data_IF_857085408915
#
_entry.id   IF_857085408915
#
_cell.length_a   1.000
_cell.length_b   1.000
_cell.length_c   1.000
_cell.angle_alpha   90.00
_cell.angle_beta   90.00
_cell.angle_gamma   90.00
#
_symmetry.space_group_name_H-M   'P 1'
#
loop_
_entity.id
_entity.type
_entity.pdbx_description
1 polymer ?
#
# COMPACT_ATOMS: atom_id res chain seq x y z
N UNK A 1 -5.98 -2.39 46.47
CA UNK A 1 -5.17 -2.87 46.20
C UNK A 1 -4.43 -2.56 44.97
N UNK A 2 -2.53 -2.25 45.23
CA UNK A 2 -1.76 -1.53 44.62
C UNK A 2 -0.89 -2.40 44.02
N UNK A 3 -1.23 -2.91 43.04
CA UNK A 3 -0.70 -4.29 42.45
C UNK A 3 0.39 -3.23 41.54
N UNK A 4 2.06 -3.24 41.86
CA UNK A 4 3.00 -2.51 40.96
C UNK A 4 3.05 -3.15 39.41
N UNK A 5 3.13 -2.15 38.73
CA UNK A 5 2.87 -2.86 37.05
C UNK A 5 4.54 -3.33 36.92
N UNK A 6 4.51 -4.74 36.35
CA UNK A 6 5.35 -5.68 35.91
C UNK A 6 6.34 -5.21 34.51
N UNK A 7 7.30 -5.88 34.35
CA UNK A 7 8.01 -5.63 32.98
C UNK A 7 7.03 -6.17 32.07
N UNK A 8 5.85 -7.09 31.88
CA UNK A 8 5.77 -7.64 30.73
C UNK A 8 4.68 -6.11 30.15
N UNK A 9 3.58 -6.20 31.74
CA UNK A 9 2.89 -4.55 31.85
C UNK A 9 3.36 -3.35 30.79
N UNK A 10 4.42 -3.02 30.87
CA UNK A 10 5.55 -2.12 29.86
C UNK A 10 5.49 -2.39 28.74
N UNK A 11 5.89 -3.78 28.36
CA UNK A 11 5.79 -4.30 27.04
C UNK A 11 4.51 -3.80 26.33
N UNK A 12 3.67 -4.54 27.17
CA UNK A 12 2.23 -4.51 26.21
C UNK A 12 1.75 -2.99 26.36
N UNK A 13 1.96 -2.15 26.89
CA UNK A 13 1.98 -0.54 26.75
C UNK A 13 2.53 0.00 25.93
N UNK A 14 3.79 -0.54 25.23
CA UNK A 14 4.79 0.13 24.45
C UNK A 14 4.21 -0.06 22.93
N UNK A 15 3.64 -1.76 22.93
CA UNK A 15 3.42 -1.95 22.13
C UNK A 15 1.85 -1.50 21.82
N UNK A 16 1.06 -1.38 22.22
CA UNK A 16 -0.38 -0.73 22.51
C UNK A 16 0.13 0.59 21.64
N UNK A 17 1.08 1.34 22.47
CA UNK A 17 1.33 2.97 22.17
C UNK A 17 1.89 2.65 20.49
N UNK A 18 2.56 1.95 20.22
CA UNK A 18 3.42 1.81 18.59
C UNK A 18 1.96 1.73 17.53
N UNK A 19 1.01 1.05 18.14
CA UNK A 19 -0.37 0.12 17.19
C UNK A 19 -1.36 1.28 17.53
N UNK A 20 -1.55 2.12 18.30
CA UNK A 20 -2.28 3.63 18.51
C UNK A 20 -1.32 4.54 17.31
N UNK A 21 -0.13 4.86 17.23
CA UNK A 21 0.70 5.88 16.57
C UNK A 21 0.49 5.49 15.19
N UNK A 22 0.49 4.68 15.02
CA UNK A 22 0.17 3.59 12.85
C UNK A 22 -1.32 4.06 12.68
N UNK A 23 -1.56 3.38 13.74
CA UNK A 23 -3.30 3.76 13.50
C UNK A 23 -4.21 5.23 13.35
N UNK A 24 -3.02 5.70 13.98
CA UNK A 24 -3.55 7.71 13.70
C UNK A 24 -2.63 7.83 12.38
N UNK A 25 -1.42 7.29 11.74
CA UNK A 25 -0.26 7.70 10.87
C UNK A 25 -1.48 7.38 9.29
N UNK A 26 -2.21 6.39 9.53
CA UNK A 26 -3.00 5.46 8.11
C UNK A 26 -4.43 6.10 8.39
N UNK A 27 -4.69 6.33 9.52
CA UNK A 27 -6.25 7.57 9.79
C UNK A 27 -5.87 8.90 8.69
N UNK A 28 -4.87 9.16 8.74
CA UNK A 28 -4.25 10.70 8.68
C UNK A 28 -4.25 10.40 6.62
N UNK A 29 -3.74 9.96 6.92
CA UNK A 29 -3.55 9.52 5.27
C UNK A 29 -4.24 9.21 4.38
N UNK A 30 -5.66 7.99 4.77
CA UNK A 30 -6.82 8.10 4.03
C UNK A 30 -7.89 9.30 4.59
N UNK A 31 -7.61 9.96 5.31
CA UNK A 31 -8.18 11.27 5.69
C UNK A 31 -8.06 12.53 4.74
N UNK A 32 -6.62 12.41 3.79
CA UNK A 32 -6.35 12.84 3.59
C UNK A 32 -6.84 12.42 1.54
N UNK A 33 -6.79 11.58 1.55
CA UNK A 33 -6.95 10.98 0.00
C UNK A 33 -8.60 11.52 0.16
N UNK A 34 -9.72 11.23 1.09
CA UNK A 34 -10.65 11.68 1.53
C UNK A 34 -11.42 12.86 0.92
N UNK A 35 -10.49 13.94 1.51
CA UNK A 35 -10.82 15.49 1.67
C UNK A 35 -10.67 15.68 -0.24
N UNK A 36 -9.70 14.81 -0.59
CA UNK A 36 -9.22 15.16 -2.02
C UNK A 36 -10.24 14.80 -2.81
N UNK A 37 -10.33 13.29 -2.79
CA UNK A 37 -11.56 12.50 -3.48
C UNK A 37 -12.99 13.20 -3.28
N UNK A 38 -13.63 14.00 -2.62
CA UNK A 38 -14.93 14.14 -2.11
C UNK A 38 -14.65 15.55 -2.87
N UNK A 39 -13.77 16.50 -3.44
CA UNK A 39 -13.99 17.42 -3.99
C UNK A 39 -13.17 17.24 -6.03
N UNK A 40 -12.78 16.06 -6.30
CA UNK A 40 -12.49 15.58 -7.48
C UNK A 40 -12.97 14.48 -7.94
N UNK A 41 -13.15 13.28 -7.30
CA UNK A 41 -14.09 12.69 -8.06
C UNK A 41 -15.42 12.58 -8.68
N UNK A 42 -15.77 12.02 -9.56
CA UNK A 42 -16.93 12.16 -10.43
C UNK A 42 -18.08 11.37 -10.28
N UNK A 43 -17.82 10.32 -9.39
CA UNK A 43 -18.63 9.31 -9.00
C UNK A 43 -18.04 8.45 -7.71
N UNK A 44 -19.12 8.03 -6.95
CA UNK A 44 -18.75 6.87 -5.51
C UNK A 44 -18.08 6.34 -5.71
N UNK A 45 -17.99 5.18 -6.78
CA UNK A 45 -17.19 4.11 -7.28
C UNK A 45 -15.40 4.49 -7.25
N UNK A 46 -15.54 5.78 -7.96
CA UNK A 46 -13.81 6.45 -8.37
C UNK A 46 -13.89 6.96 -6.79
N UNK A 47 -14.45 7.41 -5.99
CA UNK A 47 -14.18 8.19 -4.48
C UNK A 47 -13.64 6.92 -3.36
N UNK A 48 -14.49 5.67 -3.83
CA UNK A 48 -14.43 4.72 -2.94
C UNK A 48 -13.00 4.05 -3.28
N UNK A 49 -12.54 3.59 -4.83
CA UNK A 49 -11.84 3.57 -5.09
C UNK A 49 -9.95 3.87 -4.60
N UNK A 50 -10.20 5.31 -4.83
CA UNK A 50 -9.22 6.40 -4.45
C UNK A 50 -8.85 5.79 -3.07
N UNK A 51 -9.87 6.25 -2.27
CA UNK A 51 -9.69 5.73 -0.50
C UNK A 51 -9.36 4.64 -0.07
N UNK A 52 -9.58 3.33 -0.83
CA UNK A 52 -9.10 2.27 -0.84
C UNK A 52 -7.31 2.48 -1.02
N UNK A 53 -6.75 2.66 -2.15
CA UNK A 53 -5.69 2.94 -2.85
C UNK A 53 -4.67 3.85 -2.16
N UNK A 54 -5.57 4.67 -0.75
CA UNK A 54 -4.41 5.48 0.09
C UNK A 54 -3.40 5.03 0.60
N UNK A 55 -3.38 3.87 0.28
CA UNK A 55 -2.01 3.49 1.54
C UNK A 55 -0.88 2.93 0.24
N UNK A 56 -1.30 2.93 -0.63
CA UNK A 56 -0.37 3.42 -1.83
C UNK A 56 0.72 4.19 -2.08
N UNK A 57 2.26 4.03 -2.11
CA UNK A 57 3.14 5.11 -2.49
C UNK A 57 2.98 5.18 -4.07
N UNK A 58 3.40 6.81 -4.44
CA UNK A 58 4.09 7.06 -5.45
C UNK A 58 4.87 5.61 -6.77
N UNK A 59 4.60 5.30 -7.69
CA UNK A 59 5.80 4.37 -8.42
C UNK A 59 6.89 5.30 -8.67
N UNK A 60 8.13 4.61 -8.37
CA UNK A 60 9.49 5.99 -8.28
C UNK A 60 9.97 5.16 -9.26
N UNK A 61 10.73 5.83 -10.76
CA UNK A 61 11.69 5.38 -11.35
C UNK A 61 12.57 4.14 -11.48
N UNK A 62 12.55 3.48 -10.07
CA UNK A 62 13.67 2.11 -9.51
C UNK A 62 12.15 1.16 -9.52
N UNK A 63 10.91 1.26 -9.35
CA UNK A 63 10.02 0.20 -9.34
C UNK A 63 10.00 -0.05 -10.70
N UNK A 64 10.38 0.67 -12.10
CA UNK A 64 9.72 0.19 -13.54
C UNK A 64 11.29 -0.54 -14.01
N UNK A 65 12.56 -0.57 -13.05
CA UNK A 65 13.61 -1.40 -13.56
C UNK A 65 13.48 -2.94 -13.45
N UNK A 66 12.20 -3.24 -12.35
CA UNK A 66 11.93 -4.58 -12.51
C UNK A 66 10.73 -5.16 -13.68
N UNK A 67 10.12 -4.48 -14.30
CA UNK A 67 9.94 -4.95 -15.54
C UNK A 67 10.22 -6.11 -16.01
N UNK A 68 10.12 -6.98 -15.99
CA UNK A 68 10.15 -8.32 -16.60
C UNK A 68 10.01 -8.28 -17.83
N UNK A 69 11.46 -8.50 -18.89
CA UNK A 69 11.24 -8.39 -20.39
C UNK A 69 10.48 -9.82 -20.99
N UNK A 70 10.02 -10.02 -20.24
CA UNK A 70 8.79 -10.83 -21.03
C UNK A 70 7.46 -10.38 -21.62
N UNK A 71 7.76 -10.60 -22.78
CA UNK A 71 7.20 -10.09 -24.08
C UNK A 71 5.49 -10.73 -23.45
N UNK A 72 4.81 -9.81 -23.59
CA UNK A 72 3.44 -10.03 -23.58
C UNK A 72 3.26 -10.76 -24.65
N UNK A 73 3.45 -11.58 -25.18
CA UNK A 73 3.25 -13.21 -25.53
C UNK A 73 4.61 -14.22 -25.43
N UNK A 74 4.32 -14.86 -24.40
CA UNK A 74 5.40 -16.01 -24.48
C UNK A 74 5.77 -17.13 -25.32
N UNK A 75 4.56 -17.06 -26.37
CA UNK A 75 4.56 -18.11 -27.77
C UNK A 75 5.01 -17.81 -28.93
N UNK A 76 5.32 -16.08 -29.06
CA UNK A 76 5.72 -15.12 -30.58
C UNK A 76 7.16 -15.45 -30.34
N UNK A 77 7.87 -16.00 -29.43
CA UNK A 77 9.83 -16.31 -29.75
C UNK A 77 9.74 -17.25 -30.55
N UNK A 78 8.85 -17.97 -30.74
CA UNK A 78 9.33 -19.54 -31.12
C UNK A 78 8.57 -19.42 -33.01
N UNK A 79 9.60 -18.93 -33.62
CA UNK A 79 9.78 -18.94 -34.83
C UNK A 79 11.06 -18.58 -35.46
N UNK A 80 12.17 -19.03 -36.47
CA UNK A 80 11.80 -20.10 -37.28
C UNK A 80 13.55 -20.60 -37.39
N UNK A 81 13.72 -22.01 -37.09
CA UNK A 81 15.10 -22.58 -37.65
C UNK A 81 14.55 -22.73 -39.14
N UNK A 82 15.63 -22.12 -39.71
CA UNK A 82 15.84 -22.10 -41.47
C UNK A 82 16.46 -23.49 -41.29
N UNK A 83 16.35 -24.69 -41.66
CA UNK A 83 17.21 -25.81 -42.18
C UNK A 83 17.13 -25.39 -43.94
N UNK A 84 18.50 -25.11 -44.05
CA UNK A 84 18.89 -24.87 -45.54
C UNK A 84 18.85 -27.01 -46.04
#
# INVERSE_FOLDING_TARGET
MNKPLCQEDFMAMEDQLKNCVEDDRKYWRVNSVKCDAIHTAKSYEEFADRVAAAHLRPLEKKDYKNQSVRGWNQYASKEKTCDE
#
